data_IF_354196898737
#
_entry.id   IF_354196898737
#
_cell.length_a   1.000
_cell.length_b   1.000
_cell.length_c   1.000
_cell.angle_alpha   90.00
_cell.angle_beta   90.00
_cell.angle_gamma   90.00
#
_symmetry.space_group_name_H-M   'P 1'
#
loop_
_entity.id
_entity.type
_entity.pdbx_description
1 polymer ?
#
# COMPACT_ATOMS: atom_id res chain seq x y z
N UNK A 1 10.10 20.85 6.08
CA UNK A 1 11.09 21.55 5.14
C UNK A 1 12.53 21.51 4.87
N UNK A 2 13.72 21.51 5.49
CA UNK A 2 14.56 20.49 4.93
C UNK A 2 14.84 20.04 3.93
N UNK A 3 13.41 18.84 3.32
CA UNK A 3 14.05 18.24 2.23
C UNK A 3 13.18 19.19 0.63
N UNK A 4 12.21 19.85 1.65
CA UNK A 4 11.56 21.02 0.18
C UNK A 4 12.71 21.54 0.02
N UNK A 5 13.66 22.30 0.64
CA UNK A 5 14.77 23.73 0.84
C UNK A 5 15.83 22.47 0.13
N UNK A 6 16.34 21.29 0.15
CA UNK A 6 17.06 20.79 -0.34
C UNK A 6 16.94 20.71 -2.08
N UNK A 7 15.43 20.46 -2.57
CA UNK A 7 15.30 19.91 -3.75
C UNK A 7 15.06 21.44 -4.56
N UNK A 8 14.25 22.57 -3.48
CA UNK A 8 14.73 23.62 -4.44
C UNK A 8 16.12 24.13 -5.10
N UNK A 9 16.92 24.40 -3.69
CA UNK A 9 18.29 24.77 -3.93
C UNK A 9 19.24 24.02 -4.75
N UNK A 10 18.67 22.16 -4.57
CA UNK A 10 19.59 21.60 -5.76
C UNK A 10 18.89 21.87 -6.74
N UNK A 11 17.47 21.93 -7.39
CA UNK A 11 16.80 21.86 -8.66
C UNK A 11 16.54 20.72 -8.95
N UNK A 12 15.87 19.68 -7.94
CA UNK A 12 15.72 18.42 -8.14
C UNK A 12 14.31 18.19 -9.05
N UNK A 13 14.67 17.96 -10.22
CA UNK A 13 13.78 17.16 -11.26
C UNK A 13 12.56 16.00 -10.74
N UNK A 14 13.05 15.05 -10.83
CA UNK A 14 12.95 13.59 -10.04
C UNK A 14 13.25 13.04 -8.87
N UNK A 15 12.54 12.29 -7.85
CA UNK A 15 12.71 12.12 -6.28
C UNK A 15 12.07 10.64 -6.82
N UNK A 16 12.64 9.72 -5.78
CA UNK A 16 12.30 7.80 -5.69
C UNK A 16 12.40 8.12 -3.96
N UNK A 17 10.85 7.61 -3.60
CA UNK A 17 10.90 7.17 -2.12
C UNK A 17 9.37 6.69 -1.65
N UNK A 18 9.31 6.63 -0.52
CA UNK A 18 8.24 6.12 0.05
C UNK A 18 7.43 6.84 0.53
N UNK A 19 5.71 6.52 0.37
CA UNK A 19 5.10 7.52 1.00
C UNK A 19 4.41 8.41 1.75
N UNK A 20 5.39 7.89 2.93
CA UNK A 20 5.67 8.94 4.11
C UNK A 20 6.39 9.99 4.04
N UNK A 21 7.53 10.09 3.06
CA UNK A 21 8.30 11.04 3.13
C UNK A 21 7.28 11.92 2.17
N UNK A 22 6.93 11.38 1.12
CA UNK A 22 5.86 12.22 0.12
C UNK A 22 4.94 13.28 0.90
N UNK A 23 4.02 12.83 1.70
CA UNK A 23 2.88 13.11 2.52
C UNK A 23 3.86 14.73 3.22
N UNK A 24 4.83 14.07 4.42
CA UNK A 24 5.76 15.39 4.76
C UNK A 24 6.19 16.34 3.72
N UNK A 25 6.28 16.25 2.60
CA UNK A 25 6.91 17.16 1.52
C UNK A 25 5.74 17.64 0.96
N UNK A 26 4.50 17.35 0.93
CA UNK A 26 3.04 17.44 0.63
C UNK A 26 2.58 18.27 0.93
N UNK A 27 2.57 18.43 2.80
CA UNK A 27 2.37 19.11 3.71
C UNK A 27 3.08 20.58 3.44
N UNK A 28 4.64 20.52 3.26
CA UNK A 28 5.06 21.46 3.12
C UNK A 28 4.74 22.37 2.04
N UNK A 29 5.01 21.59 0.86
CA UNK A 29 4.27 22.39 -0.52
C UNK A 29 2.63 23.15 -0.09
N UNK A 30 2.03 22.05 0.35
CA UNK A 30 0.66 23.18 0.81
C UNK A 30 0.88 23.94 1.44
N UNK A 31 1.43 24.79 2.61
CA UNK A 31 1.70 25.54 3.47
C UNK A 31 2.76 26.58 2.37
N UNK A 32 3.44 26.35 1.58
CA UNK A 32 4.33 26.91 0.82
C UNK A 32 3.47 27.40 -0.22
N UNK A 33 2.79 26.98 -1.11
CA UNK A 33 1.56 27.09 -1.58
C UNK A 33 2.47 27.24 -3.25
N UNK A 34 3.29 26.26 -3.09
CA UNK A 34 3.82 25.99 -4.35
C UNK A 34 4.92 24.52 -4.08
N UNK A 35 5.61 24.24 -5.64
CA UNK A 35 6.39 22.72 -5.15
C UNK A 35 7.62 23.35 -5.25
N UNK A 36 8.88 22.70 -5.01
CA UNK A 36 10.30 22.89 -5.88
C UNK A 36 10.51 23.51 -6.57
N UNK A 37 11.12 23.97 -7.34
CA UNK A 37 11.41 25.00 -8.92
C UNK A 37 11.26 24.19 -9.36
N UNK A 38 12.22 22.87 -9.91
CA UNK A 38 11.68 22.47 -10.93
C UNK A 38 11.13 20.44 -10.60
N UNK A 39 10.61 20.88 -9.72
CA UNK A 39 10.10 19.33 -9.40
C UNK A 39 8.80 18.93 -10.41
N UNK A 40 8.84 17.46 -10.99
CA UNK A 40 7.81 17.41 -12.00
C UNK A 40 6.93 15.58 -11.95
N UNK A 41 8.58 15.05 -11.52
CA UNK A 41 8.21 14.15 -11.47
C UNK A 41 8.34 13.36 -10.18
N UNK A 42 7.73 12.11 -9.36
CA UNK A 42 7.70 11.28 -8.34
C UNK A 42 7.95 9.65 -8.60
N UNK A 43 8.83 9.21 -8.45
CA UNK A 43 8.05 7.70 -7.87
C UNK A 43 8.25 7.23 -6.80
N UNK A 44 7.14 6.91 -6.13
CA UNK A 44 6.90 6.29 -5.14
C UNK A 44 6.38 4.77 -4.92
N UNK A 45 7.25 4.47 -4.01
CA UNK A 45 6.77 2.59 -3.66
C UNK A 45 7.33 2.45 -2.32
N UNK A 46 7.48 0.90 -2.01
CA UNK A 46 7.45 0.60 -0.75
C UNK A 46 6.17 0.41 -0.03
N UNK A 47 4.50 0.95 -0.01
CA UNK A 47 3.72 0.97 0.47
C UNK A 47 3.17 1.67 -1.12
N UNK A 48 1.63 1.21 -0.27
CA UNK A 48 0.55 2.13 -0.93
C UNK A 48 0.87 3.41 -1.09
N UNK A 49 0.09 4.30 -2.48
CA UNK A 49 -0.01 5.47 -2.33
C UNK A 49 -1.24 5.78 -2.39
N UNK A 50 -1.58 6.73 -1.20
CA UNK A 50 -3.34 7.22 -1.54
C UNK A 50 -3.73 7.71 -2.70
N UNK A 51 -5.07 7.85 -3.36
CA UNK A 51 -5.58 8.21 -4.14
C UNK A 51 -5.20 9.78 -3.93
N UNK A 52 -5.76 10.28 -3.42
CA UNK A 52 -5.73 11.45 -3.12
C UNK A 52 -4.60 12.35 -3.03
N UNK A 53 -3.48 11.51 -2.64
CA UNK A 53 -2.08 12.31 -2.75
C UNK A 53 -2.04 12.32 -4.00
N UNK A 54 -1.98 11.60 -4.72
CA UNK A 54 -1.99 11.41 -6.86
C UNK A 54 -2.94 12.22 -6.94
N UNK A 55 -4.26 12.56 -6.62
CA UNK A 55 -4.66 13.98 -7.29
C UNK A 55 -4.35 14.74 -7.08
N UNK A 56 -3.66 15.35 -5.42
CA UNK A 56 -3.30 16.50 -4.76
C UNK A 56 -1.90 16.62 -5.99
N UNK A 57 -0.62 15.90 -6.07
CA UNK A 57 0.38 15.98 -6.24
C UNK A 57 0.24 16.67 -7.86
N UNK A 58 -0.95 15.57 -8.87
CA UNK A 58 -1.09 16.13 -10.19
C UNK A 58 -1.49 17.25 -10.21
N UNK A 59 -2.89 17.14 -9.77
CA UNK A 59 -3.74 18.71 -10.02
C UNK A 59 -3.06 20.22 -10.00
N UNK A 60 -3.00 20.36 -8.48
CA UNK A 60 -2.55 21.41 -7.72
C UNK A 60 -0.89 21.87 -7.88
N UNK A 61 -0.10 20.73 -8.39
CA UNK A 61 1.20 20.82 -8.26
C UNK A 61 2.23 20.49 -9.45
N UNK A 62 1.17 19.96 -10.02
CA UNK A 62 1.79 19.25 -11.45
C UNK A 62 2.93 18.64 -11.64
N UNK A 63 3.00 17.55 -10.63
CA UNK A 63 4.01 17.00 -10.59
C UNK A 63 3.83 15.29 -10.67
N UNK A 64 4.47 15.12 -12.04
CA UNK A 64 3.84 13.65 -12.53
C UNK A 64 4.32 12.29 -11.22
N UNK A 65 3.09 11.53 -10.98
CA UNK A 65 3.24 10.70 -9.61
C UNK A 65 3.33 9.11 -10.88
N UNK A 66 4.34 8.40 -10.40
CA UNK A 66 4.73 7.00 -10.89
C UNK A 66 4.54 6.41 -9.85
N UNK A 67 3.33 5.01 -9.07
CA UNK A 67 3.61 4.43 -8.55
C UNK A 67 4.49 3.05 -8.74
N UNK A 68 4.95 2.59 -8.05
CA UNK A 68 5.89 0.82 -8.16
C UNK A 68 5.79 0.10 -7.10
N UNK A 69 6.13 -1.18 -7.81
CA UNK A 69 6.69 -2.21 -6.43
C UNK A 69 7.58 -3.08 -6.98
N UNK A 70 8.21 -3.16 -5.88
CA UNK A 70 9.47 -4.03 -5.95
C UNK A 70 9.80 -4.56 -4.45
N UNK A 71 10.82 -5.16 -4.60
CA UNK A 71 11.67 -5.59 -3.21
C UNK A 71 13.13 -5.85 -3.69
N UNK A 72 13.87 -6.12 -2.49
CA UNK A 72 15.52 -6.06 -2.66
C UNK A 72 15.96 -7.47 -3.71
N UNK A 73 15.20 -8.50 -3.76
CA UNK A 73 15.11 -9.68 -4.34
C UNK A 73 14.41 -9.26 -5.74
N UNK A 74 14.04 -8.24 -6.16
CA UNK A 74 13.88 -8.07 -7.73
C UNK A 74 14.43 -6.77 -7.95
N UNK A 75 16.13 -6.41 -7.81
CA UNK A 75 16.91 -5.70 -7.95
C UNK A 75 16.26 -4.21 -8.14
N UNK A 76 15.80 -3.46 -7.75
CA UNK A 76 14.44 -3.40 -6.65
C UNK A 76 13.33 -3.58 -7.44
N UNK A 77 13.10 -3.37 -8.43
CA UNK A 77 11.69 -2.86 -9.00
C UNK A 77 11.32 -3.97 -9.81
N UNK A 78 10.08 -4.65 -9.72
CA UNK A 78 8.99 -5.60 -10.20
C UNK A 78 8.02 -5.05 -11.17
N UNK A 79 7.67 -3.80 -10.78
CA UNK A 79 6.44 -3.30 -11.78
C UNK A 79 6.46 -1.54 -11.39
N UNK A 80 5.81 -0.69 -12.19
CA UNK A 80 5.91 0.81 -12.74
C UNK A 80 4.52 0.77 -13.21
N UNK A 81 3.91 2.25 -12.69
CA UNK A 81 2.56 2.33 -13.53
C UNK A 81 3.01 3.37 -14.68
N UNK A 82 3.83 3.50 -15.73
CA UNK A 82 3.90 3.77 -16.44
C UNK A 82 2.58 3.69 -17.66
N UNK A 83 1.62 4.87 -17.94
CA UNK A 83 1.06 5.65 -18.52
C UNK A 83 1.56 5.12 -19.89
N UNK A 84 1.19 4.21 -20.90
CA UNK A 84 1.42 4.36 -22.26
C UNK A 84 0.53 5.64 -23.19
N UNK A 85 0.41 5.30 -24.61
CA UNK A 85 -0.12 6.30 -25.30
C UNK A 85 -1.68 5.89 -25.43
N UNK A 86 -2.32 4.97 -24.71
CA UNK A 86 -3.60 4.69 -24.90
C UNK A 86 -4.05 5.52 -23.45
N UNK A 87 -3.17 5.84 -22.82
CA UNK A 87 -3.52 6.86 -21.64
C UNK A 87 -3.88 8.18 -22.19
N UNK A 88 -3.61 8.79 -23.67
CA UNK A 88 -4.08 9.89 -24.21
C UNK A 88 -5.44 10.35 -24.33
N UNK A 89 -6.17 9.18 -23.93
CA UNK A 89 -8.25 9.09 -24.06
C UNK A 89 -8.28 9.07 -23.27
N UNK A 90 -7.63 8.64 -22.09
CA UNK A 90 -8.25 8.44 -20.73
C UNK A 90 -8.50 10.39 -20.09
N UNK A 91 -9.58 10.07 -19.08
CA UNK A 91 -9.86 11.17 -18.22
C UNK A 91 -8.91 11.48 -17.27
N UNK A 92 -8.24 12.58 -16.78
CA UNK A 92 -7.80 12.80 -15.30
C UNK A 92 -7.98 11.71 -14.07
N UNK A 93 -9.48 11.49 -13.77
CA UNK A 93 -9.92 10.47 -12.64
C UNK A 93 -9.84 9.40 -13.06
N UNK A 94 -10.19 8.46 -14.53
CA UNK A 94 -9.19 7.72 -15.02
C UNK A 94 -7.86 7.09 -14.97
N UNK A 95 -6.90 8.48 -14.92
CA UNK A 95 -5.25 8.43 -14.83
C UNK A 95 -5.32 8.43 -13.38
N UNK A 96 -5.74 8.82 -12.88
CA UNK A 96 -5.31 8.72 -11.07
C UNK A 96 -5.87 7.33 -10.73
N UNK A 97 -6.65 6.77 -11.04
CA UNK A 97 -7.37 5.16 -10.79
C UNK A 97 -6.27 4.26 -10.84
N UNK A 98 -6.02 4.36 -12.43
CA UNK A 98 -4.82 3.95 -12.53
C UNK A 98 -3.51 3.60 -12.07
N UNK A 99 -3.41 4.68 -11.72
CA UNK A 99 -1.74 5.49 -11.14
C UNK A 99 -2.28 5.15 -9.63
N UNK A 100 -3.55 4.50 -8.94
CA UNK A 100 -3.28 3.33 -7.54
C UNK A 100 -2.64 2.12 -7.62
N UNK A 101 -3.00 1.44 -9.02
CA UNK A 101 -2.14 0.14 -8.95
C UNK A 101 -0.72 0.57 -9.26
N UNK A 102 -0.17 -0.89 -8.99
CA UNK A 102 1.63 -0.79 -8.84
C UNK A 102 2.08 -1.21 -9.75
N UNK A 103 1.25 -1.22 -11.16
CA UNK A 103 1.61 -0.99 -12.98
C UNK A 103 2.13 -2.21 -13.12
N UNK A 104 2.56 -2.00 -14.35
CA UNK A 104 2.77 -3.27 -15.21
C UNK A 104 4.41 -3.97 -14.87
N UNK A 105 4.34 -5.26 -15.11
CA UNK A 105 5.55 -6.03 -14.43
C UNK A 105 6.79 -5.25 -15.77
N UNK A 106 7.96 -4.55 -14.99
CA UNK A 106 9.50 -4.69 -15.97
C UNK A 106 9.34 -5.84 -16.41
N UNK A 107 10.47 -5.31 -17.68
CA UNK A 107 10.46 -6.24 -19.29
C UNK A 107 11.26 -7.50 -18.26
N UNK A 108 12.45 -7.22 -17.45
CA UNK A 108 13.04 -8.44 -16.72
C UNK A 108 12.44 -9.15 -16.06
N UNK A 109 10.97 -8.64 -15.72
CA UNK A 109 9.88 -9.46 -14.56
C UNK A 109 8.79 -10.28 -15.04
N UNK A 110 8.91 -11.75 -14.70
CA UNK A 110 7.26 -11.96 -15.06
C UNK A 110 7.16 -12.51 -13.78
N UNK A 111 5.40 -12.20 -13.69
CA UNK A 111 4.66 -12.23 -12.96
C UNK A 111 3.48 -13.23 -13.20
N UNK A 112 2.89 -13.99 -11.64
CA UNK A 112 1.88 -14.73 -11.83
C UNK A 112 1.12 -14.35 -10.59
N UNK A 113 -0.33 -15.01 -10.49
CA UNK A 113 -1.22 -15.02 -8.95
C UNK A 113 -1.70 -16.22 -9.04
N UNK A 114 -0.87 -17.14 -7.35
CA UNK A 114 -0.99 -18.51 -7.46
C UNK A 114 -3.01 -18.37 -6.39
N UNK A 115 -3.43 -19.32 -6.61
CA UNK A 115 -4.73 -19.47 -5.28
C UNK A 115 -4.21 -20.16 -4.12
N UNK A 116 -4.84 -20.31 -2.97
CA UNK A 116 -4.42 -21.26 -1.76
C UNK A 116 -4.31 -22.69 -2.39
N UNK A 117 -4.84 -23.10 -3.37
CA UNK A 117 -4.63 -24.41 -4.10
C UNK A 117 -3.88 -25.02 -4.60
N UNK A 118 -2.87 -23.96 -5.13
CA UNK A 118 -1.81 -23.91 -6.02
C UNK A 118 -1.61 -23.51 -7.36
N UNK A 119 -3.35 -23.31 -7.98
CA UNK A 119 -3.48 -23.37 -8.65
C UNK A 119 -3.57 -21.63 -9.05
N UNK A 120 -2.51 -21.19 -10.97
CA UNK A 120 -2.51 -20.01 -11.56
C UNK A 120 -4.34 -19.67 -11.77
N UNK A 121 -4.59 -18.22 -11.55
CA UNK A 121 -5.83 -17.76 -11.41
C UNK A 121 -5.23 -16.35 -12.65
N UNK A 122 -6.33 -16.50 -13.48
CA UNK A 122 -6.89 -15.57 -14.47
C UNK A 122 -6.15 -14.39 -14.06
N UNK A 123 -5.83 -13.34 -15.09
CA UNK A 123 -5.69 -11.79 -15.13
C UNK A 123 -6.81 -11.10 -15.91
N UNK A 124 -7.66 -11.14 -14.88
CA UNK A 124 -8.76 -10.92 -14.71
C UNK A 124 -9.56 -9.43 -14.12
N UNK A 125 -8.44 -8.94 -13.09
CA UNK A 125 -8.48 -7.77 -12.41
C UNK A 125 -9.73 -8.38 -11.14
N UNK A 126 -9.89 -9.29 -11.29
CA UNK A 126 -10.95 -9.63 -10.17
C UNK A 126 -10.47 -10.93 -9.04
N UNK A 127 -9.96 -12.11 -9.55
CA UNK A 127 -9.11 -13.08 -9.02
C UNK A 127 -7.64 -12.34 -8.52
N UNK A 128 -7.70 -12.69 -7.22
CA UNK A 128 -6.41 -12.54 -6.12
C UNK A 128 -6.01 -13.71 -5.49
N UNK A 129 -4.11 -13.44 -5.56
CA UNK A 129 -3.56 -14.64 -4.69
C UNK A 129 -2.20 -13.99 -4.40
N UNK A 130 -1.35 -15.49 -4.42
CA UNK A 130 -0.04 -14.80 -4.19
C UNK A 130 0.87 -14.60 -4.97
N UNK A 131 1.14 -13.43 -5.19
CA UNK A 131 2.42 -12.56 -6.16
C UNK A 131 3.70 -13.56 -6.39
N UNK A 132 3.65 -14.20 -7.18
CA UNK A 132 4.51 -14.95 -7.90
C UNK A 132 5.92 -14.10 -8.61
N UNK A 133 7.17 -14.19 -9.00
CA UNK A 133 7.95 -13.61 -10.10
C UNK A 133 8.86 -14.37 -10.18
N UNK A 134 9.27 -14.30 -11.56
CA UNK A 134 10.47 -14.82 -12.00
C UNK A 134 11.38 -14.02 -13.15
N UNK A 135 12.46 -13.89 -13.49
CA UNK A 135 13.12 -13.27 -14.15
C UNK A 135 14.43 -12.81 -14.13
N UNK A 136 15.41 -12.21 -14.82
CA UNK A 136 16.86 -11.54 -14.66
C UNK A 136 17.40 -11.17 -13.29
N UNK A 137 16.25 -10.40 -13.08
CA UNK A 137 16.01 -9.42 -11.97
C UNK A 137 15.85 -10.20 -10.68
N UNK A 138 15.27 -11.16 -10.67
CA UNK A 138 14.92 -12.03 -9.60
C UNK A 138 16.01 -12.70 -9.21
N UNK A 139 16.06 -12.44 -7.50
CA UNK A 139 17.76 -13.57 -6.84
C UNK A 139 17.35 -15.07 -7.33
N UNK A 140 18.02 -15.85 -7.18
CA UNK A 140 18.42 -16.92 -7.18
C UNK A 140 18.30 -17.92 -5.67
N UNK A 141 18.68 -16.76 -4.48
CA UNK A 141 18.29 -17.36 -3.49
C UNK A 141 19.30 -16.47 -2.29
N UNK A 142 18.85 -16.56 -0.76
CA UNK A 142 19.50 -15.67 -0.44
C UNK A 142 21.15 -16.83 -0.01
N UNK A 143 22.16 -15.53 0.65
CA UNK A 143 23.09 -15.74 1.01
C UNK A 143 23.76 -16.94 2.07
N UNK A 144 24.64 -17.47 1.78
CA UNK A 144 24.51 -18.66 3.26
C UNK A 144 23.16 -18.74 4.11
N UNK A 145 22.14 -19.14 3.02
CA UNK A 145 20.88 -19.32 3.49
C UNK A 145 20.15 -20.27 2.87
N UNK A 146 20.11 -21.49 2.94
CA UNK A 146 19.90 -22.32 1.71
C UNK A 146 18.52 -23.13 2.13
N UNK A 147 17.89 -23.11 3.73
CA UNK A 147 16.65 -22.93 3.98
C UNK A 147 15.52 -22.07 3.53
N UNK A 148 15.76 -20.67 4.08
CA UNK A 148 15.30 -19.14 3.25
C UNK A 148 15.28 -19.71 2.32
N UNK A 149 16.13 -19.78 1.26
CA UNK A 149 16.20 -19.92 -0.06
C UNK A 149 14.79 -20.91 -0.45
N UNK A 150 15.10 -22.09 -0.44
CA UNK A 150 14.18 -23.22 -0.86
C UNK A 150 12.69 -22.84 -0.15
N UNK A 151 12.87 -22.23 0.43
CA UNK A 151 11.32 -21.94 1.33
C UNK A 151 10.65 -20.66 0.86
N UNK A 152 11.51 -19.95 -0.17
CA UNK A 152 10.98 -18.79 -1.10
C UNK A 152 11.06 -18.80 -2.50
N UNK A 153 11.64 -20.23 -3.12
CA UNK A 153 11.43 -20.69 -4.40
C UNK A 153 10.26 -21.69 -4.45
N UNK A 154 9.69 -21.85 -5.44
CA UNK A 154 8.86 -22.71 -5.76
C UNK A 154 9.81 -23.80 -6.73
N UNK A 155 9.00 -24.84 -6.63
CA UNK A 155 9.69 -25.98 -7.64
C UNK A 155 9.95 -25.98 -8.86
N UNK A 156 9.14 -24.73 -9.76
CA UNK A 156 9.27 -23.87 -11.08
C UNK A 156 10.18 -22.87 -10.95
N UNK A 157 10.91 -22.61 -9.92
CA UNK A 157 11.78 -21.91 -10.00
C UNK A 157 10.96 -19.93 -9.87
N UNK A 158 10.04 -20.09 -9.33
CA UNK A 158 9.44 -18.63 -9.02
C UNK A 158 9.41 -18.14 -7.64
N UNK A 159 10.04 -17.18 -7.05
CA UNK A 159 9.76 -16.63 -5.96
C UNK A 159 8.45 -16.21 -5.46
N UNK A 160 8.35 -16.64 -4.18
CA UNK A 160 7.36 -16.36 -3.93
C UNK A 160 7.32 -14.98 -2.97
N UNK A 161 6.82 -14.30 -3.41
CA UNK A 161 7.01 -12.90 -2.85
C UNK A 161 6.39 -12.08 -1.55
N UNK A 162 5.51 -13.00 -1.21
CA UNK A 162 4.98 -12.59 0.22
C UNK A 162 3.53 -11.65 0.24
N UNK A 163 3.31 -11.19 -1.24
CA UNK A 163 2.37 -10.29 -1.23
C UNK A 163 1.07 -10.75 -2.43
N UNK A 164 -0.09 -10.56 -2.08
CA UNK A 164 -1.00 -10.98 -2.38
C UNK A 164 -1.56 -9.40 -3.74
N UNK A 165 -1.42 -9.77 -4.48
CA UNK A 165 -2.61 -9.35 -6.06
C UNK A 165 -3.13 -9.81 -6.74
N UNK A 166 -3.99 -8.66 -7.28
CA UNK A 166 -4.65 -8.80 -8.47
C UNK A 166 -4.26 -8.70 -9.87
N UNK A 167 -4.29 -9.02 -10.87
CA UNK A 167 -3.76 -8.67 -12.35
C UNK A 167 -5.00 -8.25 -13.12
N UNK A 168 -4.86 -6.86 -13.85
CA UNK A 168 -5.94 -6.86 -15.07
C UNK A 168 -5.65 -7.46 -16.53
N UNK A 169 -6.32 -7.66 -17.22
CA UNK A 169 -5.84 -8.09 -18.26
C UNK A 169 -5.04 -7.23 -19.11
N UNK A 170 -4.86 -5.83 -19.14
CA UNK A 170 -3.96 -5.45 -19.56
C UNK A 170 -2.78 -5.38 -18.90
N UNK A 171 -2.66 -6.06 -17.57
CA UNK A 171 -1.08 -6.49 -17.15
C UNK A 171 -1.18 -5.22 -16.26
N UNK A 172 -1.86 -4.22 -15.65
CA UNK A 172 -1.82 -4.15 -14.38
C UNK A 172 -2.07 -4.71 -12.74
N UNK A 173 -1.05 -4.70 -12.27
CA UNK A 173 -0.98 -5.02 -11.00
C UNK A 173 -1.03 -4.43 -9.73
N UNK A 174 -2.34 -4.83 -9.03
CA UNK A 174 -2.62 -4.29 -7.90
C UNK A 174 -2.07 -5.09 -6.34
N UNK A 175 -1.56 -4.77 -5.52
CA UNK A 175 -1.06 -5.32 -4.54
C UNK A 175 -2.62 -5.15 -3.73
N UNK A 176 -3.02 -6.49 -3.04
CA UNK A 176 -4.20 -6.53 -1.92
C UNK A 176 -3.94 -6.14 -1.04
N UNK A 177 -3.09 -7.10 -0.28
CA UNK A 177 -2.32 -7.19 1.05
C UNK A 177 -0.60 -7.95 1.15
N UNK A 178 -0.29 -8.16 1.66
CA UNK A 178 0.62 -9.23 2.27
C UNK A 178 -0.03 -10.11 2.58
N UNK A 179 0.23 -11.46 2.31
CA UNK A 179 -0.32 -13.11 3.16
C UNK A 179 -0.50 -12.52 4.52
N UNK A 180 0.47 -12.32 5.32
CA UNK A 180 0.38 -12.32 6.92
C UNK A 180 -0.16 -10.98 7.36
N UNK A 181 -0.83 -10.02 6.55
CA UNK A 181 -1.68 -8.68 6.91
C UNK A 181 -2.79 -8.76 6.60
N UNK A 182 -3.46 -9.55 5.74
CA UNK A 182 -4.56 -10.07 5.28
C UNK A 182 -5.51 -10.78 6.57
N UNK A 183 -6.36 -9.75 6.30
CA UNK A 183 -7.30 -10.12 7.52
C UNK A 183 -8.83 -10.97 7.53
N UNK A 184 -8.16 -12.37 7.93
CA UNK A 184 -9.53 -13.40 7.21
C UNK A 184 -10.52 -13.98 8.50
N UNK A 185 -11.53 -12.69 8.17
CA UNK A 185 -12.73 -12.41 8.84
C UNK A 185 -13.83 -13.40 8.34
N UNK A 186 -14.49 -14.75 8.90
CA UNK A 186 -15.34 -15.45 9.02
C UNK A 186 -15.61 -15.98 7.01
N UNK A 187 -14.08 -16.56 7.04
CA UNK A 187 -13.45 -17.31 5.67
C UNK A 187 -14.10 -16.23 4.62
N UNK A 188 -13.63 -15.03 5.11
CA UNK A 188 -14.00 -13.96 3.98
C UNK A 188 -12.69 -13.01 4.02
N UNK A 189 -12.17 -12.65 3.15
CA UNK A 189 -10.79 -11.84 3.07
C UNK A 189 -11.08 -10.19 3.03
N UNK A 190 -10.53 -9.47 4.21
CA UNK A 190 -10.09 -8.11 4.11
C UNK A 190 -9.61 -7.17 3.73
N UNK A 191 -8.76 -6.74 2.92
CA UNK A 191 -7.32 -6.01 2.56
C UNK A 191 -7.32 -4.79 3.62
N UNK A 192 -6.70 -4.77 4.40
CA UNK A 192 -6.13 -3.88 5.44
C UNK A 192 -5.23 -2.83 4.93
N UNK A 193 -4.63 -2.67 3.60
CA UNK A 193 -4.62 -1.87 2.44
C UNK A 193 -5.71 -1.13 2.20
N UNK A 194 -6.21 -1.26 1.65
CA UNK A 194 -7.86 -0.98 1.03
C UNK A 194 -8.48 -0.17 2.26
N UNK A 195 -8.11 -0.27 3.64
CA UNK A 195 -8.93 -0.14 4.12
C UNK A 195 -8.18 1.15 5.05
N UNK A 196 -6.85 0.77 5.27
CA UNK A 196 -6.04 1.98 5.40
C UNK A 196 -5.71 3.27 4.15
N UNK A 197 -6.01 2.51 3.04
CA UNK A 197 -6.29 3.71 1.99
C UNK A 197 -7.55 4.60 2.34
N UNK A 198 -8.87 4.19 2.43
CA UNK A 198 -9.55 4.68 2.86
C UNK A 198 -9.32 5.87 4.05
N UNK A 199 -9.32 5.29 5.08
CA UNK A 199 -9.22 5.88 6.12
C UNK A 199 -8.15 7.01 6.21
N UNK A 200 -7.06 6.81 5.58
CA UNK A 200 -6.16 8.02 5.32
C UNK A 200 -6.26 9.58 4.53
N UNK A 201 -7.39 8.91 3.53
CA UNK A 201 -8.15 10.01 3.09
C UNK A 201 -9.04 10.59 4.27
N UNK A 202 -9.46 10.65 5.31
CA UNK A 202 -9.65 11.21 6.57
C UNK A 202 -9.04 12.62 6.53
N UNK A 203 -9.88 13.72 6.83
CA UNK A 203 -9.12 14.99 6.90
C UNK A 203 -8.68 15.21 8.14
N UNK A 204 -8.71 14.44 9.38
CA UNK A 204 -8.23 14.69 10.54
C UNK A 204 -6.99 13.41 11.21
N UNK A 205 -7.26 12.60 10.20
CA UNK A 205 -5.80 11.16 10.00
C UNK A 205 -4.51 11.30 9.43
N UNK A 206 -3.58 11.50 10.62
CA UNK A 206 -2.24 12.12 10.08
C UNK A 206 -1.38 10.37 9.26
N UNK A 207 -1.99 9.86 9.92
CA UNK A 207 -1.14 8.01 9.58
C UNK A 207 -2.14 7.52 10.47
N UNK A 208 -2.48 5.66 9.09
CA UNK A 208 -3.34 5.24 10.19
C UNK A 208 -2.29 3.71 9.42
N UNK A 209 -2.87 2.42 10.47
CA UNK A 209 -2.81 0.95 9.63
C UNK A 209 -4.20 0.26 10.34
N UNK A 210 -3.61 -0.82 9.77
CA UNK A 210 -5.21 -1.49 9.82
C UNK A 210 -4.24 -3.06 9.93
N UNK A 211 -4.61 -3.42 11.46
CA UNK A 211 -3.86 -4.91 11.76
C UNK A 211 -5.28 -6.13 12.31
N UNK A 212 -5.19 -7.64 11.99
CA UNK A 212 -6.18 -8.38 12.43
C UNK A 212 -6.03 -8.12 14.20
N UNK A 213 -7.18 -8.20 14.55
CA UNK A 213 -7.33 -8.73 16.15
C UNK A 213 -8.16 -10.17 16.26
N UNK A 214 -7.85 -10.70 17.10
CA UNK A 214 -9.04 -12.06 17.52
C UNK A 214 -10.14 -11.55 17.95
N UNK A 215 -11.37 -11.93 17.35
CA UNK A 215 -12.76 -12.03 17.57
C UNK A 215 -13.23 -13.29 17.51
N UNK A 216 -14.05 -13.76 18.82
CA UNK A 216 -14.35 -14.82 19.32
C UNK A 216 -15.34 -15.81 17.94
N UNK A 217 -15.87 -15.25 17.26
CA UNK A 217 -17.08 -15.12 16.39
C UNK A 217 -16.57 -15.13 15.13
N UNK A 218 -15.71 -14.43 14.65
CA UNK A 218 -15.10 -13.94 13.22
C UNK A 218 -14.17 -14.73 13.29
N UNK A 219 -12.91 -14.83 13.86
CA UNK A 219 -11.39 -15.50 13.88
C UNK A 219 -10.59 -13.90 14.10
N UNK A 220 -10.71 -13.17 13.00
CA UNK A 220 -9.96 -11.83 12.87
C UNK A 220 -11.15 -11.20 12.31
N UNK A 221 -11.12 -10.00 12.95
CA UNK A 221 -11.20 -8.60 12.83
C UNK A 221 -10.47 -7.53 12.45
N UNK A 222 -10.76 -6.47 11.61
CA UNK A 222 -10.11 -5.40 11.42
C UNK A 222 -10.06 -4.46 12.86
N UNK A 223 -8.18 -3.94 13.61
CA UNK A 223 -8.35 -2.91 13.89
C UNK A 223 -7.61 -2.14 13.46
N UNK A 224 -8.76 -0.58 13.73
CA UNK A 224 -7.98 0.29 12.99
C UNK A 224 -7.18 1.13 14.21
N UNK A 225 -5.72 1.50 14.18
CA UNK A 225 -5.08 2.06 14.70
C UNK A 225 -4.76 3.72 14.09
N UNK A 226 -4.67 4.75 14.52
CA UNK A 226 -4.40 5.89 13.70
C UNK A 226 -4.07 6.95 14.86
N UNK A 227 -3.59 8.11 14.08
CA UNK A 227 -2.51 8.83 14.67
C UNK A 227 -3.73 10.48 13.77
N UNK A 228 -4.21 11.02 14.91
CA UNK A 228 -5.02 12.45 14.55
C UNK A 228 -4.25 13.71 14.65
N UNK A 229 -4.62 14.73 13.93
CA UNK A 229 -4.21 15.93 14.26
C UNK A 229 -4.08 16.24 15.42
N UNK A 230 -3.66 17.56 15.99
CA UNK A 230 -3.85 17.86 17.14
C UNK A 230 -5.19 18.23 17.40
N UNK A 231 -5.51 18.18 19.01
CA UNK A 231 -7.01 18.91 19.58
C UNK A 231 -8.20 18.84 18.76
N UNK A 232 -8.05 17.32 17.66
CA UNK A 232 -9.07 16.24 17.18
C UNK A 232 -9.38 14.92 17.76
N UNK A 233 -10.53 14.90 18.64
CA UNK A 233 -11.38 13.98 18.97
C UNK A 233 -12.05 12.95 17.88
N UNK A 234 -11.57 12.15 17.52
CA UNK A 234 -12.61 11.17 16.98
C UNK A 234 -12.83 9.88 17.15
N UNK A 235 -14.03 8.99 17.15
CA UNK A 235 -14.44 7.82 17.29
C UNK A 235 -14.88 6.72 16.95
N UNK A 236 -15.02 5.47 16.94
CA UNK A 236 -15.36 4.75 16.23
C UNK A 236 -16.61 4.97 15.08
N UNK A 237 -17.80 5.97 15.34
CA UNK A 237 -18.95 6.22 14.59
C UNK A 237 -18.48 7.28 13.32
N UNK A 238 -17.33 8.19 13.67
CA UNK A 238 -16.95 9.05 13.02
C UNK A 238 -16.38 8.33 11.57
N UNK A 239 -15.57 7.10 12.15
CA UNK A 239 -14.81 6.62 10.88
C UNK A 239 -15.58 5.72 10.56
N UNK A 240 -16.55 4.96 11.01
CA UNK A 240 -17.77 4.61 10.11
C UNK A 240 -18.71 5.36 9.07
N UNK A 241 -18.84 6.07 9.76
CA UNK A 241 -19.54 7.20 8.91
C UNK A 241 -18.80 7.49 7.73
N UNK A 242 -17.67 7.87 7.95
CA UNK A 242 -16.72 8.47 6.84
C UNK A 242 -16.19 7.35 5.88
N UNK A 243 -15.87 5.88 6.16
CA UNK A 243 -15.65 4.64 5.68
C UNK A 243 -17.51 4.06 5.08
N UNK A 244 -18.47 4.21 5.37
CA UNK A 244 -19.59 3.77 4.55
C UNK A 244 -19.86 3.65 3.83
N UNK A 245 -19.23 4.50 2.45
CA UNK A 245 -19.69 4.11 1.35
C UNK A 245 -17.93 4.00 0.21
N UNK A 246 -17.00 4.23 1.31
CA UNK A 246 -15.82 3.71 0.92
C UNK A 246 -15.38 2.01 0.39
N UNK A 247 -15.77 1.52 1.30
CA UNK A 247 -15.14 -0.08 1.41
C UNK A 247 -16.65 -0.82 1.87
N UNK A 248 -16.32 -1.85 1.99
CA UNK A 248 -17.66 -3.00 1.73
C UNK A 248 -17.83 -3.02 3.76
N UNK A 249 -19.07 -2.70 3.55
CA UNK A 249 -19.83 -2.72 5.10
C UNK A 249 -19.24 -3.46 6.13
N UNK A 250 -18.78 -4.76 5.99
CA UNK A 250 -18.51 -5.77 6.65
C UNK A 250 -17.13 -5.81 6.42
N UNK A 251 -16.20 -4.73 6.22
CA UNK A 251 -14.88 -4.31 5.42
C UNK A 251 -14.60 -3.51 7.32
N UNK A 252 -16.03 -2.63 7.68
CA UNK A 252 -15.42 -1.75 8.73
C UNK A 252 -14.69 -2.41 9.57
N UNK A 253 -13.28 -1.28 10.33
CA UNK A 253 -13.17 -1.90 11.20
C UNK A 253 -14.01 -2.15 12.75
N UNK A 254 -13.54 -3.06 13.69
CA UNK A 254 -14.73 -3.43 14.72
C UNK A 254 -14.45 -2.43 16.22
N UNK A 255 -13.19 -1.72 15.67
CA UNK A 255 -12.84 -1.10 16.97
C UNK A 255 -11.68 0.35 16.25
N UNK A 256 -11.37 0.76 16.52
CA UNK A 256 -10.33 2.07 16.72
C UNK A 256 -9.39 2.53 17.87
N UNK A 257 -7.76 2.79 17.47
CA UNK A 257 -7.09 2.95 18.63
C UNK A 257 -6.69 4.52 18.30
N UNK A 258 -6.46 5.34 19.12
CA UNK A 258 -6.37 6.57 18.56
C UNK A 258 -4.43 6.60 19.52
N UNK A 259 -3.25 6.68 18.59
CA UNK A 259 -1.98 6.77 19.43
C UNK A 259 -1.19 8.00 18.84
N UNK A 260 -0.31 8.26 19.68
CA UNK A 260 0.59 9.41 19.54
C UNK A 260 1.11 9.68 18.63
N UNK A 261 2.08 7.85 17.93
CA UNK A 261 2.43 7.79 16.71
C UNK A 261 2.41 6.39 16.54
N UNK A 262 2.74 5.96 15.33
CA UNK A 262 2.60 4.69 14.95
C UNK A 262 4.32 4.35 14.51
N UNK A 263 4.43 2.92 14.65
CA UNK A 263 5.98 2.30 14.92
C UNK A 263 6.42 2.18 13.28
N UNK A 264 7.49 2.92 13.51
CA UNK A 264 8.54 2.85 11.61
C UNK A 264 9.65 1.99 11.69
N UNK A 265 9.73 1.13 10.37
CA UNK A 265 10.95 0.27 10.48
C UNK A 265 12.15 1.62 10.17
N UNK A 266 13.63 1.16 9.66
CA UNK A 266 14.83 2.45 9.40
C UNK A 266 14.53 2.34 8.02
N UNK A 267 13.53 2.10 6.99
CA UNK A 267 13.04 2.64 5.88
C UNK A 267 11.99 3.29 5.68
N UNK A 268 11.56 3.81 6.88
CA UNK A 268 10.20 5.06 7.29
C UNK A 268 9.06 3.94 6.79
N UNK A 269 8.60 2.97 6.52
CA UNK A 269 7.41 2.28 6.47
C UNK A 269 6.70 1.69 7.62
N UNK A 270 5.34 1.86 8.03
CA UNK A 270 4.76 1.47 9.31
C UNK A 270 4.84 -0.11 9.48
N UNK A 271 5.43 0.01 10.60
CA UNK A 271 5.81 -1.55 11.11
C UNK A 271 4.73 -2.52 11.95
N UNK A 272 3.79 -2.70 10.73
CA UNK A 272 2.39 -4.04 11.61
C UNK A 272 3.34 -5.24 12.05
N UNK A 273 4.26 -5.46 11.91
CA UNK A 273 4.97 -6.54 12.89
C UNK A 273 4.73 -5.80 14.19
N UNK A 274 5.25 -5.18 14.48
CA UNK A 274 5.42 -3.99 15.79
C UNK A 274 3.99 -3.89 16.35
N UNK A 275 2.89 -3.54 15.69
CA UNK A 275 1.81 -3.44 15.91
C UNK A 275 0.99 -4.38 16.15
N UNK A 276 1.00 -5.45 15.88
CA UNK A 276 0.37 -6.96 15.97
C UNK A 276 1.24 -7.52 17.57
N UNK A 277 2.71 -7.21 17.88
CA UNK A 277 2.48 -7.74 19.09
C UNK A 277 2.50 -6.73 20.19
N UNK A 278 2.08 -5.27 20.22
CA UNK A 278 1.53 -4.74 21.00
C UNK A 278 -0.04 -4.80 21.26
N UNK A 279 -0.34 -4.95 20.24
CA UNK A 279 -2.00 -5.58 20.16
C UNK A 279 -2.23 -6.90 20.27
N UNK A 280 -1.13 -7.78 20.29
CA UNK A 280 -2.17 -9.61 20.27
C UNK A 280 -2.68 -9.62 21.42
N UNK A 281 -3.08 -8.99 22.89
CA UNK A 281 -3.74 -9.30 23.25
C UNK A 281 -5.00 -8.39 23.70
N UNK A 282 -5.68 -7.73 22.53
CA UNK A 282 -6.79 -7.03 22.11
C UNK A 282 -8.02 -7.49 22.54
N UNK A 283 -8.86 -7.01 22.91
CA UNK A 283 -10.03 -7.42 23.24
C UNK A 283 -11.08 -6.19 22.61
N UNK A 284 -12.19 -6.76 21.93
CA UNK A 284 -12.97 -6.07 21.26
C UNK A 284 -14.25 -5.92 22.62
N UNK A 285 -14.61 -4.61 22.93
CA UNK A 285 -15.42 -4.57 24.11
C UNK A 285 -16.68 -4.93 24.12
N UNK A 286 -17.00 -5.45 22.67
CA UNK A 286 -18.61 -5.46 22.05
C UNK A 286 -18.64 -7.50 21.71
N UNK A 287 -17.46 -7.49 21.86
CA UNK A 287 -17.94 -9.44 21.40
C UNK A 287 -18.18 -10.59 22.39
N UNK A 288 -18.97 -9.74 23.43
CA UNK A 288 -19.57 -10.73 24.57
C UNK A 288 -21.44 -10.59 24.27
N UNK A 289 -21.71 -10.67 22.97
CA UNK A 289 -23.09 -10.44 22.69
C UNK A 289 -23.19 -12.00 21.95
#
# INVERSE_FOLDING_TARGET
PSLFSLMDNERVKAAWGVPTIWLGLLAEMRKQKRKPQDFSFMLSGGSAVPRSMIQELEKEFGVDVTHGWGMTECSPVGSTTTLGSQAKELSFDEKVELKTYQGRRMYTVDMRIVGEDGKLLPHDGKAFGELQVKGHAIIDGYHEDEEASVAAMTEDGWLKTGDVARITPEGFMMLVDRTKDLIKSGGEWISSIDLENAAQGHPSIMECAVISAYHPQWGERPLLIAVTENDVTLNLEDIHEYLNDKVAKWWLPDDVVFVEELPHTATGKISKMTLREQFKDYKFEHSES
#
